data_IF_248110831134
#
_entry.id   IF_248110831134
#
_cell.length_a   1.000
_cell.length_b   1.000
_cell.length_c   1.000
_cell.angle_alpha   90.00
_cell.angle_beta   90.00
_cell.angle_gamma   90.00
#
_symmetry.space_group_name_H-M   'P 1'
#
loop_
_entity.id
_entity.type
_entity.pdbx_description
1 polymer ?
#
# COMPACT_ATOMS: atom_id res chain seq x y z
N UNK A 1 -10.56 9.25 -11.43
CA UNK A 1 -11.66 8.99 -10.28
C UNK A 1 -11.97 10.32 -9.86
N UNK A 2 -12.93 10.82 -9.74
CA UNK A 2 -13.46 12.02 -9.15
C UNK A 2 -13.50 11.52 -7.47
N UNK A 3 -13.45 10.74 -7.07
CA UNK A 3 -12.97 10.32 -5.28
C UNK A 3 -12.77 8.99 -5.34
N UNK A 4 -11.56 8.94 -4.37
CA UNK A 4 -11.26 7.67 -3.92
C UNK A 4 -10.78 7.51 -2.48
N UNK A 5 -11.41 6.41 -1.56
CA UNK A 5 -11.74 6.16 -0.57
C UNK A 5 -10.77 5.28 0.33
N UNK A 6 -10.15 5.53 0.94
CA UNK A 6 -8.94 4.41 1.25
C UNK A 6 -8.56 4.85 2.99
N UNK A 7 -9.02 3.50 3.88
CA UNK A 7 -9.29 3.93 5.62
C UNK A 7 -8.17 3.04 6.21
N UNK A 8 -8.29 3.46 7.19
CA UNK A 8 -6.99 2.22 8.69
C UNK A 8 -7.88 2.57 9.75
N UNK A 9 -7.92 1.36 10.82
CA UNK A 9 -8.12 1.43 11.73
C UNK A 9 -7.25 2.14 12.82
N UNK A 10 -7.99 3.38 13.61
CA UNK A 10 -7.08 3.57 14.64
C UNK A 10 -7.89 2.81 15.48
N UNK A 11 -7.16 2.21 16.59
CA UNK A 11 -7.46 2.04 17.91
C UNK A 11 -6.17 2.56 19.04
N UNK A 12 -6.53 3.35 19.90
CA UNK A 12 -6.32 3.81 21.19
C UNK A 12 -6.25 3.18 22.32
N UNK A 13 -7.63 2.75 22.36
CA UNK A 13 -7.74 2.13 23.96
C UNK A 13 -6.49 0.77 24.23
N UNK A 14 -5.99 1.13 25.16
CA UNK A 14 -5.75 0.80 26.66
C UNK A 14 -4.39 -0.28 26.05
N UNK A 15 -3.43 -0.48 25.31
CA UNK A 15 -2.29 -0.77 25.17
C UNK A 15 -1.43 -1.01 24.24
N UNK A 16 0.03 -1.63 24.07
CA UNK A 16 0.55 -1.67 22.72
C UNK A 16 0.01 -1.80 21.52
N UNK A 17 -0.65 -0.73 20.83
CA UNK A 17 -1.34 -0.65 19.61
C UNK A 17 -0.24 -0.72 19.12
N UNK A 18 -0.70 -1.29 17.37
CA UNK A 18 0.30 -1.07 16.54
C UNK A 18 0.29 0.53 15.81
N UNK A 19 1.31 1.52 16.36
CA UNK A 19 1.06 3.04 16.22
C UNK A 19 1.19 3.00 14.82
N UNK A 20 1.25 2.44 13.80
CA UNK A 20 1.36 2.69 12.35
C UNK A 20 0.10 2.06 11.32
N UNK A 21 -0.40 1.12 12.27
CA UNK A 21 -1.36 0.08 11.65
C UNK A 21 -2.33 1.25 11.00
N UNK A 22 -3.24 2.18 11.36
CA UNK A 22 -4.04 2.81 10.28
C UNK A 22 -3.20 3.29 8.64
N UNK A 23 -1.95 4.01 8.91
CA UNK A 23 -1.11 3.96 7.88
C UNK A 23 -0.64 3.02 7.01
N UNK A 24 -0.31 1.97 7.76
CA UNK A 24 -0.30 0.43 7.11
C UNK A 24 -1.77 0.52 6.38
N UNK A 25 -2.64 0.18 6.58
CA UNK A 25 -3.84 -0.34 5.72
C UNK A 25 -4.37 0.65 4.37
N UNK A 26 -4.16 2.29 5.14
CA UNK A 26 -4.37 3.06 3.86
C UNK A 26 -3.35 2.99 2.68
N UNK A 27 -1.68 2.91 3.67
CA UNK A 27 -1.02 2.45 1.68
C UNK A 27 -1.16 1.06 1.79
N UNK A 28 -1.55 -0.11 1.84
CA UNK A 28 -2.00 -1.39 1.62
C UNK A 28 -3.04 -1.44 0.36
N UNK A 29 -4.50 -0.50 0.77
CA UNK A 29 -5.70 0.04 -0.18
C UNK A 29 -4.51 0.83 -0.84
N UNK A 30 -4.34 1.79 -1.16
CA UNK A 30 -3.67 2.85 -2.18
C UNK A 30 -2.86 1.91 -2.96
N UNK A 31 -1.95 0.87 -2.86
CA UNK A 31 -1.41 -0.30 -2.83
C UNK A 31 -2.31 -1.38 -3.88
N UNK A 32 -3.48 -1.41 -3.49
CA UNK A 32 -3.98 -2.67 -4.50
C UNK A 32 -4.32 -3.80 -3.70
N UNK A 33 -3.86 -3.68 -2.09
CA UNK A 33 -4.38 -4.71 -1.11
C UNK A 33 -5.94 -4.76 -0.85
N UNK A 34 -7.34 -5.25 -1.69
CA UNK A 34 -8.62 -4.70 -1.14
C UNK A 34 -8.95 -6.00 -1.30
N UNK A 35 -8.58 -7.09 -1.48
CA UNK A 35 -9.42 -8.22 -1.37
C UNK A 35 -9.98 -8.95 -0.08
N UNK A 36 -9.40 -9.12 1.11
CA UNK A 36 -9.77 -8.95 2.03
C UNK A 36 -10.83 -8.31 2.63
N UNK A 37 -10.76 -6.85 2.55
CA UNK A 37 -11.34 -6.08 2.76
C UNK A 37 -13.28 -5.62 2.17
N UNK A 38 -12.55 -6.23 0.78
CA UNK A 38 -13.65 -6.74 -0.21
C UNK A 38 -14.52 -7.65 0.22
N UNK A 39 -14.18 -9.12 0.67
CA UNK A 39 -14.58 -10.25 1.10
C UNK A 39 -14.97 -10.46 2.47
N UNK A 40 -14.71 -9.00 3.14
CA UNK A 40 -15.50 -8.29 4.48
C UNK A 40 -16.30 -7.64 4.12
N UNK A 41 -16.69 -7.18 2.86
CA UNK A 41 -17.68 -6.39 2.80
C UNK A 41 -17.37 -5.23 3.44
N UNK A 42 -16.57 -4.75 4.02
CA UNK A 42 -15.78 -3.25 4.44
C UNK A 42 -15.53 -2.65 3.52
N UNK A 43 -15.26 -2.57 1.96
CA UNK A 43 -15.05 -1.93 1.20
C UNK A 43 -15.93 -2.04 0.00
N UNK A 44 -16.95 -1.50 -1.10
CA UNK A 44 -17.43 -2.06 -1.99
C UNK A 44 -16.63 -2.44 -3.31
N UNK A 45 -17.11 -3.10 -4.48
CA UNK A 45 -17.04 -3.49 -5.28
C UNK A 45 -15.99 -2.36 -6.34
N UNK A 46 -16.94 -1.37 -6.40
CA UNK A 46 -16.65 -0.13 -7.05
C UNK A 46 -15.12 0.55 -6.75
N UNK A 47 -15.41 0.94 -5.24
CA UNK A 47 -14.28 1.39 -4.40
C UNK A 47 -12.81 0.62 -4.69
N UNK A 48 -12.77 -0.83 -4.76
CA UNK A 48 -12.18 -1.59 -5.18
C UNK A 48 -11.32 -1.24 -6.28
N UNK A 49 -12.08 -1.24 -7.05
CA UNK A 49 -12.03 -1.31 -8.94
C UNK A 49 -11.07 0.31 -8.67
N UNK A 50 -11.80 1.05 -8.14
CA UNK A 50 -11.02 2.75 -8.57
C UNK A 50 -9.81 2.86 -7.48
N UNK A 51 -9.62 1.84 -6.66
CA UNK A 51 -8.04 1.70 -5.76
C UNK A 51 -7.18 0.59 -6.61
N UNK A 52 -7.94 -0.12 -7.56
CA UNK A 52 -7.22 -1.13 -8.50
C UNK A 52 -6.45 0.01 -9.72
N UNK A 53 -7.85 0.79 -10.15
CA UNK A 53 -6.95 1.62 -11.52
C UNK A 53 -5.93 2.84 -10.61
N UNK A 54 -6.00 3.08 -9.06
CA UNK A 54 -5.35 4.55 -9.05
C UNK A 54 -3.66 3.63 -8.40
N UNK A 55 -3.23 2.17 -8.45
CA UNK A 55 -2.12 1.59 -8.29
C UNK A 55 -0.98 2.35 -8.96
N UNK A 56 -1.02 2.50 -10.07
CA UNK A 56 0.23 3.11 -11.41
C UNK A 56 0.62 4.55 -10.46
N UNK A 57 -0.70 5.29 -9.84
CA UNK A 57 -0.32 6.81 -9.51
C UNK A 57 0.21 6.48 -8.09
N UNK A 58 -0.35 5.46 -7.10
CA UNK A 58 0.39 5.50 -5.72
C UNK A 58 1.63 4.29 -6.10
N UNK A 59 2.28 3.55 -7.17
CA UNK A 59 3.41 3.14 -7.18
C UNK A 59 4.41 4.43 -7.77
N UNK A 60 3.59 5.12 -8.54
CA UNK A 60 5.04 6.30 -8.87
C UNK A 60 5.19 7.01 -7.77
N UNK A 61 4.29 7.48 -6.86
CA UNK A 61 4.59 8.36 -5.43
C UNK A 61 5.61 7.79 -4.89
N UNK A 62 4.94 6.28 -4.54
CA UNK A 62 6.49 5.59 -3.76
C UNK A 62 7.75 5.65 -4.58
N UNK A 63 7.96 5.27 -6.05
CA UNK A 63 9.29 5.95 -6.57
C UNK A 63 9.73 7.22 -6.18
N UNK A 64 8.70 8.31 -5.97
CA UNK A 64 9.79 9.61 -6.05
C UNK A 64 10.07 9.81 -4.92
N UNK A 65 8.88 9.51 -3.53
CA UNK A 65 8.74 9.29 -2.21
C UNK A 65 9.35 8.49 -1.42
N UNK A 66 9.96 7.62 -1.97
CA UNK A 66 9.83 6.06 -1.30
C UNK A 66 11.25 5.87 -0.43
N UNK A 67 12.53 6.65 -1.55
CA UNK A 67 13.86 7.30 -1.46
C UNK A 67 14.11 7.61 0.37
N UNK A 68 13.20 8.65 0.61
CA UNK A 68 13.89 9.43 1.67
C UNK A 68 13.33 8.54 2.94
N UNK A 69 12.16 7.32 2.70
CA UNK A 69 12.23 6.05 3.63
C UNK A 69 12.95 4.89 3.81
N UNK A 70 13.36 5.14 2.70
CA UNK A 70 14.69 3.11 2.76
C UNK A 70 15.58 3.84 3.50
N UNK A 71 16.52 4.97 3.11
CA UNK A 71 17.90 5.08 4.33
C UNK A 71 17.14 4.84 6.27
N UNK A 72 15.71 4.84 6.22
CA UNK A 72 15.29 4.86 7.43
C UNK A 72 14.73 3.44 8.20
N UNK A 73 14.13 2.61 7.07
CA UNK A 73 13.24 1.90 7.23
C UNK A 73 13.54 0.33 6.50
N UNK A 74 14.49 0.20 5.32
CA UNK A 74 14.44 -0.98 4.96
C UNK A 74 15.94 -0.22 3.47
N UNK A 75 17.15 -1.54 3.93
CA UNK A 75 18.14 -0.97 3.18
C UNK A 75 18.15 -0.99 1.86
N UNK A 76 18.58 0.43 0.84
CA UNK A 76 18.24 0.69 -0.55
C UNK A 76 19.08 -0.91 -1.49
N UNK A 77 19.94 -1.66 -0.98
CA UNK A 77 20.32 -2.83 -2.00
C UNK A 77 19.77 -3.78 -1.73
N UNK A 78 19.32 -3.76 -0.53
CA UNK A 78 17.94 -5.13 0.01
C UNK A 78 16.35 -4.87 -1.58
N UNK A 79 16.32 -3.85 -1.49
CA UNK A 79 15.27 -3.07 -2.34
C UNK A 79 15.58 -3.52 -3.49
N UNK A 80 16.62 -2.60 -3.86
CA UNK A 80 17.05 -2.76 -5.62
C UNK A 80 17.49 -4.48 -5.88
N UNK A 81 17.67 -5.29 -4.93
CA UNK A 81 17.78 -6.51 -5.16
C UNK A 81 16.35 -7.24 -5.81
N UNK A 82 15.13 -6.94 -4.74
CA UNK A 82 13.96 -7.57 -5.01
C UNK A 82 13.32 -6.85 -6.34
N UNK A 83 13.74 -5.44 -6.29
CA UNK A 83 13.18 -4.64 -7.52
C UNK A 83 13.30 -5.68 -9.02
N UNK A 84 14.92 -5.76 -8.79
CA UNK A 84 15.55 -6.64 -9.97
C UNK A 84 15.14 -7.69 -10.02
N UNK A 85 14.63 -8.70 -9.17
CA UNK A 85 14.23 -10.05 -9.25
C UNK A 85 12.93 -10.04 -9.98
N UNK A 86 11.88 -9.20 -9.72
CA UNK A 86 10.06 -8.75 -9.91
C UNK A 86 10.20 -8.25 -11.34
N UNK A 87 11.32 -7.65 -12.11
CA UNK A 87 11.74 -7.23 -12.96
C UNK A 87 11.87 -8.43 -14.07
N UNK A 88 12.63 -9.11 -13.89
CA UNK A 88 13.33 -10.28 -14.10
C UNK A 88 11.80 -11.60 -14.41
N UNK A 89 11.56 -11.71 -12.96
CA UNK A 89 10.09 -12.67 -13.50
C UNK A 89 8.87 -11.97 -14.17
N UNK A 90 8.81 -10.45 -14.70
CA UNK A 90 7.77 -10.02 -15.53
C UNK A 90 8.17 -10.09 -16.67
N UNK A 91 9.65 -10.32 -17.20
CA UNK A 91 10.34 -10.85 -19.01
C UNK A 91 10.32 -11.76 -19.03
N UNK A 92 10.82 -12.68 -18.29
CA UNK A 92 10.56 -14.53 -18.96
C UNK A 92 9.12 -14.70 -18.87
#
# INVERSE_FOLDING_TARGET
PDLLVAIGNCNAQTGIGDPYLPFREVLGLLTGDVEAKLAQGAISKENAGRLRGFLRISGQALVDLGPDLIDIFVPWAGLATRVGTFVADKLG
#
